data_IF_115701455597
#
_entry.id   IF_115701455597
#
_cell.length_a   1.000
_cell.length_b   1.000
_cell.length_c   1.000
_cell.angle_alpha   90.00
_cell.angle_beta   90.00
_cell.angle_gamma   90.00
#
_symmetry.space_group_name_H-M   'P 1'
#
loop_
_entity.id
_entity.type
_entity.pdbx_description
1 polymer ?
#
# COMPACT_ATOMS: atom_id res chain seq x y z
N UNK A 1 -13.93 40.79 -14.69
CA UNK A 1 -13.77 39.29 -15.13
C UNK A 1 -13.42 38.66 -14.03
N UNK A 2 -14.19 37.97 -13.48
CA UNK A 2 -13.73 36.67 -12.29
C UNK A 2 -13.18 35.53 -12.82
N UNK A 3 -12.32 35.24 -13.00
CA UNK A 3 -11.11 34.25 -13.05
C UNK A 3 -11.15 33.47 -11.75
N UNK A 4 -12.46 32.79 -11.35
CA UNK A 4 -12.44 31.40 -10.03
C UNK A 4 -11.46 30.38 -11.05
N UNK A 5 -10.20 30.72 -10.41
CA UNK A 5 -9.41 29.66 -10.98
C UNK A 5 -10.28 28.20 -9.95
N UNK A 6 -10.62 27.45 -11.20
CA UNK A 6 -11.76 26.09 -10.81
C UNK A 6 -10.55 25.26 -10.03
N UNK A 7 -10.38 24.83 -8.81
CA UNK A 7 -10.17 24.13 -8.19
C UNK A 7 -9.96 22.86 -8.41
N UNK A 8 -8.85 22.18 -8.63
CA UNK A 8 -8.43 20.77 -9.32
C UNK A 8 -9.07 20.06 -8.42
N UNK A 9 -9.83 19.03 -8.48
CA UNK A 9 -10.40 17.94 -7.51
C UNK A 9 -9.03 17.03 -6.88
N UNK A 10 -9.06 16.87 -6.05
CA UNK A 10 -7.75 15.82 -5.69
C UNK A 10 -7.40 15.00 -6.36
N UNK A 11 -8.50 13.86 -6.80
CA UNK A 11 -8.48 13.18 -7.96
C UNK A 11 -7.53 13.37 -8.81
N UNK A 12 -7.62 14.69 -9.98
CA UNK A 12 -6.95 15.20 -10.85
C UNK A 12 -5.84 15.45 -10.53
N UNK A 13 -5.61 16.17 -9.37
CA UNK A 13 -3.96 16.68 -8.96
C UNK A 13 -3.12 15.22 -9.03
N UNK A 14 -3.79 13.85 -8.17
CA UNK A 14 -2.84 12.99 -8.39
C UNK A 14 -2.57 12.41 -9.39
N UNK A 15 -3.49 12.64 -10.14
CA UNK A 15 -3.48 12.04 -11.39
C UNK A 15 -1.94 13.00 -12.74
N UNK A 16 -2.77 14.04 -12.65
CA UNK A 16 -1.41 14.77 -13.24
C UNK A 16 0.05 14.81 -12.44
N UNK A 17 -0.33 14.27 -11.10
CA UNK A 17 1.06 14.28 -10.33
C UNK A 17 1.97 13.24 -10.83
N UNK A 18 0.80 11.96 -11.15
CA UNK A 18 1.51 11.03 -11.84
C UNK A 18 1.65 10.96 -12.82
N UNK A 19 1.20 11.50 -13.95
CA UNK A 19 1.67 11.64 -15.10
C UNK A 19 3.20 12.57 -15.73
N UNK A 20 3.14 13.58 -14.59
CA UNK A 20 3.80 14.56 -14.99
C UNK A 20 5.15 13.57 -14.19
N UNK A 21 5.46 12.59 -13.38
CA UNK A 21 6.07 12.29 -12.68
C UNK A 21 6.90 11.15 -13.42
N UNK A 22 5.82 10.12 -14.15
CA UNK A 22 6.70 9.09 -15.46
C UNK A 22 7.09 10.29 -16.52
N UNK A 23 6.50 11.52 -17.08
CA UNK A 23 7.31 12.14 -18.10
C UNK A 23 7.80 12.80 -17.68
N UNK A 24 8.27 13.38 -16.04
CA UNK A 24 9.71 13.53 -15.81
C UNK A 24 10.80 13.05 -15.73
N UNK A 25 10.62 11.48 -15.58
CA UNK A 25 11.37 10.67 -15.21
C UNK A 25 12.24 9.79 -16.16
N UNK A 26 11.23 9.79 -17.32
CA UNK A 26 11.55 9.68 -18.96
C UNK A 26 12.18 10.68 -19.66
N UNK A 27 11.87 12.31 -19.49
CA UNK A 27 12.27 13.01 -19.79
C UNK A 27 14.22 13.25 -19.36
N UNK A 28 14.38 13.30 -18.02
CA UNK A 28 15.23 13.24 -17.49
C UNK A 28 16.33 12.35 -17.89
N UNK A 29 16.14 10.82 -18.19
CA UNK A 29 16.69 9.66 -18.86
C UNK A 29 17.48 9.97 -20.07
N UNK A 30 16.11 10.51 -21.15
CA UNK A 30 16.48 10.79 -22.38
C UNK A 30 17.26 12.03 -22.20
N UNK A 31 17.22 13.17 -21.08
CA UNK A 31 18.12 14.38 -21.90
C UNK A 31 19.56 14.60 -21.17
N UNK A 32 19.81 13.70 -20.07
CA UNK A 32 21.06 13.71 -19.57
C UNK A 32 21.62 12.33 -19.18
N UNK A 33 21.34 11.48 -19.30
CA UNK A 33 21.86 10.12 -20.38
C UNK A 33 22.56 9.46 -18.56
N UNK A 34 23.58 8.80 -18.65
CA UNK A 34 23.92 8.49 -17.53
C UNK A 34 25.02 8.61 -16.95
N UNK A 35 25.22 10.15 -17.32
CA UNK A 35 25.82 11.16 -16.30
C UNK A 35 25.62 10.98 -15.07
N UNK A 36 26.71 11.05 -14.34
CA UNK A 36 26.85 10.34 -12.77
C UNK A 36 26.61 10.95 -11.78
N UNK A 37 26.74 12.92 -12.06
CA UNK A 37 25.89 13.83 -11.14
C UNK A 37 24.51 13.72 -11.34
N UNK A 38 23.83 13.82 -12.86
CA UNK A 38 22.25 13.62 -12.51
C UNK A 38 21.86 12.75 -11.53
N UNK A 39 22.11 11.19 -11.57
CA UNK A 39 21.80 10.19 -11.29
C UNK A 39 22.16 10.20 -9.48
N UNK A 40 22.94 10.70 -9.29
CA UNK A 40 23.35 10.72 -7.97
C UNK A 40 22.49 11.85 -6.68
N UNK A 41 22.33 13.19 -7.51
CA UNK A 41 21.72 14.40 -7.11
C UNK A 41 20.20 14.28 -7.64
N UNK A 42 20.15 14.38 -8.75
CA UNK A 42 18.18 14.22 -8.83
C UNK A 42 17.67 13.30 -8.66
N UNK A 43 18.14 11.58 -9.10
CA UNK A 43 17.07 10.98 -9.02
C UNK A 43 17.48 9.88 -7.57
N UNK A 44 18.18 9.94 -7.19
CA UNK A 44 18.72 9.41 -5.82
C UNK A 44 18.68 9.85 -4.58
N UNK A 45 18.84 11.46 -4.86
CA UNK A 45 18.56 12.50 -3.78
C UNK A 45 17.05 12.92 -3.94
N UNK A 46 16.42 13.96 -5.05
CA UNK A 46 15.89 14.61 -4.35
C UNK A 46 14.41 13.69 -4.80
N UNK A 47 14.08 12.84 -5.69
CA UNK A 47 12.96 12.42 -5.97
C UNK A 47 12.80 10.95 -5.12
N UNK A 48 14.28 10.27 -4.56
CA UNK A 48 14.31 9.54 -4.10
C UNK A 48 13.89 9.65 -2.13
N UNK A 49 14.34 10.48 -1.95
CA UNK A 49 14.21 11.16 -0.67
C UNK A 49 12.67 11.56 -0.46
N UNK A 50 12.16 12.73 -1.06
CA UNK A 50 10.88 13.21 -1.31
C UNK A 50 9.88 11.33 -1.31
N UNK A 51 10.26 10.72 -2.33
CA UNK A 51 9.04 9.59 -2.63
C UNK A 51 9.20 8.99 -1.23
N UNK A 52 10.51 8.70 -0.61
CA UNK A 52 10.73 7.92 0.71
C UNK A 52 9.57 8.23 1.70
N UNK A 53 10.08 9.63 1.94
CA UNK A 53 9.71 10.42 3.24
C UNK A 53 7.66 10.42 2.94
N UNK A 54 7.62 10.68 1.61
CA UNK A 54 6.01 10.53 1.80
C UNK A 54 5.50 9.19 1.68
N UNK A 55 6.31 8.70 1.60
CA UNK A 55 5.81 6.60 1.63
C UNK A 55 6.03 6.36 3.45
N UNK A 56 6.83 6.77 3.56
CA UNK A 56 6.80 6.64 5.09
C UNK A 56 5.81 7.07 6.43
N UNK A 57 5.52 8.43 5.60
CA UNK A 57 4.69 9.61 6.28
C UNK A 57 3.38 8.37 6.20
N UNK A 58 2.97 7.72 4.83
CA UNK A 58 1.74 7.13 4.42
C UNK A 58 2.00 5.97 5.50
N UNK A 59 2.98 5.12 5.41
CA UNK A 59 2.83 3.83 6.56
C UNK A 59 3.07 4.25 8.11
N UNK A 60 3.02 5.11 8.42
CA UNK A 60 2.97 5.81 9.90
C UNK A 60 1.15 5.74 10.27
N UNK A 61 0.73 6.33 9.46
CA UNK A 61 -0.47 6.46 9.47
C UNK A 61 -0.70 5.06 9.42
N UNK A 62 -0.61 3.80 8.83
CA UNK A 62 -1.37 2.41 9.23
C UNK A 62 -1.86 1.92 9.92
N UNK A 63 -0.76 2.01 11.35
CA UNK A 63 -1.20 0.98 12.17
C UNK A 63 -2.05 1.83 13.41
N UNK A 64 -2.20 3.54 13.46
CA UNK A 64 -2.97 4.26 14.15
C UNK A 64 -4.29 3.95 13.56
N UNK A 65 -4.72 4.51 12.45
CA UNK A 65 -5.56 4.29 11.77
C UNK A 65 -6.29 3.02 11.53
N UNK A 66 -5.79 1.89 11.76
CA UNK A 66 -6.32 0.42 11.16
C UNK A 66 -6.84 0.47 13.29
N UNK A 67 -6.00 0.11 13.72
CA UNK A 67 -6.08 -0.05 15.12
C UNK A 67 -7.47 1.06 15.49
N UNK A 68 -7.71 2.19 15.42
CA UNK A 68 -8.52 3.12 16.08
C UNK A 68 -10.36 2.73 15.33
N UNK A 69 -10.07 2.88 13.88
CA UNK A 69 -10.72 2.87 13.31
C UNK A 69 -12.05 1.35 12.92
N UNK A 70 -10.84 0.21 13.86
CA UNK A 70 -11.84 -0.90 13.67
C UNK A 70 -12.26 -0.97 15.37
N UNK A 71 -11.58 -0.51 16.11
CA UNK A 71 -11.80 -0.76 17.44
C UNK A 71 -13.23 0.68 17.63
N UNK A 72 -13.03 1.95 16.87
CA UNK A 72 -14.49 2.75 16.66
C UNK A 72 -15.36 1.50 15.75
N UNK A 73 -15.32 1.10 14.74
CA UNK A 73 -16.14 0.58 14.09
C UNK A 73 -16.85 -0.67 14.60
N UNK A 74 -15.76 -1.24 15.48
CA UNK A 74 -16.49 -2.81 16.23
C UNK A 74 -17.39 -2.31 17.73
N UNK A 75 -17.20 -1.83 18.32
CA UNK A 75 -17.29 -1.22 19.20
C UNK A 75 -19.16 -0.52 19.07
N UNK A 76 -19.46 -0.02 18.27
CA UNK A 76 -20.43 0.40 17.47
C UNK A 76 -21.60 -0.73 17.13
N UNK A 77 -21.36 -2.19 16.97
CA UNK A 77 -22.13 -3.09 16.99
C UNK A 77 -22.66 -3.51 17.94
N UNK A 78 -24.14 -3.31 17.56
CA UNK A 78 -24.40 -3.92 19.40
C UNK A 78 -24.74 -5.45 19.60
N UNK A 79 -24.43 -5.95 18.47
CA UNK A 79 -24.50 -7.87 18.34
C UNK A 79 -23.26 -8.47 18.04
N UNK A 80 -22.74 -9.36 18.67
CA UNK A 80 -21.26 -9.92 18.19
C UNK A 80 -21.65 -11.24 16.67
N UNK A 81 -23.03 -11.31 16.71
CA UNK A 81 -23.42 -12.18 15.94
C UNK A 81 -23.67 -11.58 14.65
N UNK A 82 -23.74 -10.55 14.18
CA UNK A 82 -23.67 -9.45 13.17
C UNK A 82 -21.96 -9.05 12.59
N UNK A 83 -21.25 -9.05 13.47
CA UNK A 83 -19.49 -9.27 12.87
C UNK A 83 -19.49 -10.29 12.37
N UNK A 84 -19.54 -11.64 13.10
CA UNK A 84 -19.28 -12.80 12.46
C UNK A 84 -20.15 -12.75 11.20
N UNK A 85 -21.16 -12.64 11.08
CA UNK A 85 -21.98 -12.71 9.55
C UNK A 85 -21.29 -11.87 8.96
N UNK A 86 -20.86 -10.59 9.01
CA UNK A 86 -20.35 -9.86 8.22
C UNK A 86 -18.80 -9.79 7.67
N UNK A 87 -18.24 -10.49 8.69
CA UNK A 87 -17.21 -11.12 8.48
C UNK A 87 -17.40 -12.40 7.09
N UNK A 88 -17.56 -13.54 7.70
CA UNK A 88 -18.06 -14.26 6.64
C UNK A 88 -18.52 -14.12 5.46
N UNK A 89 -19.33 -12.93 5.48
CA UNK A 89 -19.92 -12.32 4.13
C UNK A 89 -18.68 -11.82 2.95
N UNK A 90 -17.75 -10.83 3.82
CA UNK A 90 -16.81 -10.57 3.30
C UNK A 90 -15.98 -11.37 2.93
N UNK A 91 -15.70 -12.56 3.33
CA UNK A 91 -14.25 -13.44 3.47
C UNK A 91 -14.87 -14.11 1.81
N UNK A 92 -16.43 -14.57 2.28
CA UNK A 92 -16.87 -15.59 0.66
C UNK A 92 -16.74 -14.58 -0.06
N UNK A 93 -16.82 -13.03 -0.21
CA UNK A 93 -16.72 -12.10 -1.40
C UNK A 93 -15.06 -12.14 -1.63
N UNK A 94 -14.22 -12.42 -1.00
CA UNK A 94 -12.99 -12.02 -0.95
C UNK A 94 -12.81 -13.30 -1.74
N UNK A 95 -12.69 -14.36 -1.44
CA UNK A 95 -12.07 -15.52 -1.58
C UNK A 95 -12.84 -15.83 -3.51
N UNK A 96 -14.20 -15.50 -3.22
CA UNK A 96 -14.84 -15.57 -5.09
C UNK A 96 -14.18 -14.61 -5.76
N UNK A 97 -14.05 -13.38 -5.64
CA UNK A 97 -13.36 -12.28 -6.34
C UNK A 97 -11.87 -12.73 -6.75
N UNK A 98 -11.22 -13.31 -5.88
CA UNK A 98 -9.62 -13.44 -6.18
C UNK A 98 -9.72 -14.75 -6.52
N UNK A 99 -10.54 -15.89 -6.73
CA UNK A 99 -10.76 -16.94 -7.47
C UNK A 99 -10.71 -16.64 -8.96
N UNK A 100 -11.88 -16.09 -9.00
CA UNK A 100 -12.30 -15.07 -10.72
C UNK A 100 -10.88 -14.31 -11.29
N UNK A 101 -10.28 -13.48 -10.03
CA UNK A 101 -9.06 -12.56 -10.72
C UNK A 101 -7.68 -13.47 -11.02
N UNK A 102 -7.86 -14.99 -10.14
CA UNK A 102 -6.44 -15.43 -10.47
C UNK A 102 -6.74 -16.73 -11.98
N UNK A 103 -8.20 -17.38 -11.90
CA UNK A 103 -8.96 -17.77 -13.10
C UNK A 103 -8.33 -16.46 -14.33
N UNK A 104 -8.79 -15.52 -14.55
CA UNK A 104 -8.43 -14.52 -15.17
C UNK A 104 -7.07 -14.40 -16.17
N UNK A 105 -6.52 -14.10 -14.53
CA UNK A 105 -4.77 -13.75 -14.77
C UNK A 105 -4.34 -14.66 -15.77
N UNK A 106 -4.34 -16.14 -15.15
CA UNK A 106 -4.06 -17.24 -15.66
C UNK A 106 -4.41 -17.55 -17.07
N UNK A 107 -5.39 -17.52 -17.52
CA UNK A 107 -5.94 -17.38 -18.85
C UNK A 107 -5.17 -16.42 -19.91
N UNK A 108 -5.26 -15.41 -19.52
CA UNK A 108 -4.87 -14.39 -20.25
C UNK A 108 -2.86 -14.74 -20.33
N UNK A 109 -2.20 -14.59 -19.29
CA UNK A 109 -1.00 -15.28 -19.24
C UNK A 109 -0.44 -16.49 -20.06
N UNK A 110 -1.34 -17.58 -20.16
CA UNK A 110 -1.66 -18.92 -21.06
C UNK A 110 -1.92 -18.16 -22.79
N UNK A 111 -2.61 -17.28 -22.95
CA UNK A 111 -2.74 -17.29 -24.07
C UNK A 111 -2.24 -16.02 -24.76
N UNK A 112 -1.19 -15.22 -23.92
CA UNK A 112 -0.28 -14.36 -24.51
C UNK A 112 1.07 -14.47 -24.40
N UNK A 113 1.46 -15.78 -23.04
CA UNK A 113 2.26 -16.17 -23.02
C UNK A 113 3.97 -15.58 -22.71
N UNK A 114 3.90 -14.47 -22.03
CA UNK A 114 4.78 -13.54 -21.58
C UNK A 114 5.86 -14.25 -20.94
N UNK A 115 6.76 -14.25 -21.81
CA UNK A 115 8.52 -14.43 -21.08
C UNK A 115 8.62 -16.02 -21.88
N UNK A 116 8.20 -16.12 -23.14
CA UNK A 116 8.81 -17.40 -24.25
C UNK A 116 9.84 -16.59 -24.48
N UNK A 117 11.27 -16.62 -24.63
CA UNK A 117 12.16 -16.45 -25.44
C UNK A 117 12.81 -15.56 -23.99
N UNK A 118 12.60 -15.38 -23.20
CA UNK A 118 13.12 -14.87 -21.50
C UNK A 118 14.51 -15.72 -21.26
N UNK A 119 16.04 -14.98 -21.69
CA UNK A 119 16.46 -15.41 -20.77
C UNK A 119 16.57 -16.18 -19.28
N UNK A 120 16.54 -16.80 -18.68
CA UNK A 120 15.68 -17.52 -16.92
C UNK A 120 17.25 -18.08 -16.77
N UNK A 121 18.41 -18.11 -17.32
CA UNK A 121 19.86 -18.73 -16.74
C UNK A 121 20.16 -18.02 -15.21
N UNK A 122 19.70 -16.46 -15.46
CA UNK A 122 19.79 -15.40 -13.54
C UNK A 122 19.12 -16.17 -12.91
N UNK A 123 17.84 -17.35 -13.01
CA UNK A 123 16.93 -17.40 -11.91
C UNK A 123 17.28 -18.61 -11.25
N UNK A 124 18.03 -19.16 -11.65
CA UNK A 124 19.00 -20.39 -11.29
C UNK A 124 19.20 -20.28 -9.48
N UNK A 125 19.07 -19.18 -8.84
CA UNK A 125 19.42 -19.07 -7.17
C UNK A 125 18.86 -18.83 -6.84
N UNK A 126 17.18 -18.74 -7.00
CA UNK A 126 16.09 -18.75 -5.79
C UNK A 126 15.34 -19.76 -5.29
N UNK A 127 16.08 -20.51 -4.22
CA UNK A 127 15.25 -21.02 -3.35
C UNK A 127 14.00 -20.73 -2.89
N UNK A 128 13.13 -21.79 -3.37
CA UNK A 128 11.58 -20.74 -2.97
C UNK A 128 11.56 -21.41 -1.28
N UNK A 129 10.99 -20.06 -0.58
CA UNK A 129 10.51 -20.31 0.87
C UNK A 129 9.22 -21.36 1.11
N UNK A 130 9.57 -22.91 1.96
CA UNK A 130 8.54 -23.17 2.06
C UNK A 130 6.99 -22.46 2.65
N UNK A 131 6.20 -22.57 2.00
CA UNK A 131 4.65 -21.85 2.31
C UNK A 131 4.40 -22.73 3.81
N UNK A 132 4.10 -21.30 4.63
CA UNK A 132 3.53 -21.72 5.87
C UNK A 132 2.30 -22.29 5.79
N UNK A 133 1.78 -23.73 6.60
CA UNK A 133 0.85 -24.15 6.76
C UNK A 133 -0.52 -23.57 7.05
N UNK A 134 -1.79 -23.59 6.71
CA UNK A 134 -3.21 -22.76 6.83
C UNK A 134 -3.08 -22.64 8.53
N UNK A 135 -2.75 -23.48 9.25
CA UNK A 135 -2.81 -24.11 10.86
C UNK A 135 -2.32 -22.88 11.26
N UNK A 136 -0.75 -23.07 11.01
CA UNK A 136 0.59 -21.96 11.15
C UNK A 136 -0.05 -20.26 11.14
N UNK A 137 -0.51 -20.04 9.63
CA UNK A 137 -1.08 -18.92 9.33
C UNK A 137 -2.47 -18.13 10.73
N UNK A 138 -2.93 -19.48 10.86
CA UNK A 138 -4.26 -18.76 11.76
C UNK A 138 -3.82 -18.74 13.35
N UNK A 139 -2.95 -19.41 13.67
CA UNK A 139 -1.89 -18.96 14.37
C UNK A 139 -1.23 -18.07 14.98
N UNK A 140 -0.94 -17.57 14.06
CA UNK A 140 -0.24 -16.27 13.69
C UNK A 140 -0.78 -15.09 13.80
N UNK A 141 -2.00 -15.32 13.39
CA UNK A 141 -3.39 -13.89 13.37
C UNK A 141 -3.44 -13.62 14.78
N UNK A 142 -3.07 -14.76 15.60
CA UNK A 142 -3.55 -13.83 17.51
C UNK A 142 -1.93 -13.35 18.09
N UNK A 143 -1.74 -12.48 18.39
CA UNK A 143 -0.80 -11.70 18.93
C UNK A 143 -0.49 -12.14 20.26
N UNK A 144 1.00 -12.23 20.28
CA UNK A 144 1.85 -12.92 21.48
C UNK A 144 1.41 -11.81 22.64
N UNK A 145 1.82 -10.38 21.92
CA UNK A 145 2.16 -9.13 22.47
C UNK A 145 1.73 -7.90 21.55
N UNK A 146 0.28 -7.25 21.75
CA UNK A 146 -0.24 -6.58 20.69
C UNK A 146 0.54 -5.00 20.70
N UNK A 147 1.43 -4.61 21.59
CA UNK A 147 2.09 -3.57 21.37
C UNK A 147 3.75 -3.95 20.68
N UNK A 148 4.39 -4.73 20.61
CA UNK A 148 5.03 -5.59 19.81
C UNK A 148 4.51 -5.27 18.31
N UNK A 149 3.13 -6.13 18.13
CA UNK A 149 2.51 -6.24 17.09
C UNK A 149 2.41 -4.69 16.16
N UNK A 150 1.91 -3.69 17.33
CA UNK A 150 2.25 -2.82 16.61
C UNK A 150 3.11 -1.55 16.15
N UNK A 151 4.19 -2.17 17.13
CA UNK A 151 5.85 -1.48 16.76
C UNK A 151 6.62 -2.17 15.38
N UNK A 152 6.24 -3.43 15.27
CA UNK A 152 6.36 -4.36 13.85
C UNK A 152 5.66 -4.10 13.05
N UNK A 153 4.45 -3.74 12.90
CA UNK A 153 3.47 -3.31 12.03
C UNK A 153 3.04 -4.26 11.15
N UNK A 154 2.35 -5.28 12.03
CA UNK A 154 2.54 -6.96 11.84
C UNK A 154 0.83 -6.74 12.18
N UNK A 155 -0.10 -5.95 10.75
CA UNK A 155 -1.33 -5.58 10.50
C UNK A 155 -2.62 -6.58 10.52
N UNK A 156 -1.92 -7.87 10.54
CA UNK A 156 -2.95 -9.16 10.52
C UNK A 156 -3.38 -8.91 12.19
N UNK A 157 -2.41 -9.38 13.13
CA UNK A 157 -2.26 -9.37 14.21
C UNK A 157 -3.22 -7.79 15.25
N UNK A 158 -2.27 -6.94 14.56
CA UNK A 158 -3.47 -5.40 14.99
C UNK A 158 -5.05 -5.50 14.55
N UNK A 159 -5.36 -6.08 13.88
CA UNK A 159 -6.52 -6.27 13.57
C UNK A 159 -7.31 -6.98 14.57
N UNK A 160 -6.56 -8.33 14.43
CA UNK A 160 -7.22 -9.13 15.12
C UNK A 160 -7.62 -9.06 17.12
N UNK A 161 -6.58 -8.07 17.35
CA UNK A 161 -6.14 -7.56 18.79
C UNK A 161 -7.52 -6.57 18.81
N UNK A 162 -7.63 -5.60 17.54
CA UNK A 162 -8.47 -4.26 17.56
C UNK A 162 -9.92 -4.87 17.36
N UNK A 163 -10.51 -6.05 17.32
CA UNK A 163 -11.62 -6.50 17.12
C UNK A 163 -11.67 -6.99 18.49
N UNK A 164 -11.56 -7.68 18.92
CA UNK A 164 -11.55 -8.65 20.23
C UNK A 164 -11.54 -7.59 21.40
N UNK A 165 -10.78 -6.02 21.66
CA UNK A 165 -11.01 -4.92 22.22
C UNK A 165 -11.96 -4.26 21.95
N UNK A 166 -12.26 -3.86 20.36
CA UNK A 166 -13.68 -3.04 20.61
C UNK A 166 -15.30 -4.40 20.88
N UNK A 167 -15.11 -5.36 20.72
CA UNK A 167 -15.79 -5.88 20.92
C UNK A 167 -16.01 -6.14 22.63
N UNK A 168 -14.90 -6.19 23.57
CA UNK A 168 -15.40 -5.97 24.75
C UNK A 168 -15.28 -4.42 25.29
N UNK A 169 -14.80 -3.40 25.04
CA UNK A 169 -15.82 -2.46 24.28
C UNK A 169 -17.34 -2.18 24.68
N UNK A 170 -17.89 -2.91 23.64
CA UNK A 170 -19.32 -2.96 23.59
C UNK A 170 -20.30 -3.79 24.54
N UNK A 171 -19.25 -4.97 24.91
CA UNK A 171 -19.99 -6.34 26.34
C UNK A 171 -19.63 -5.45 27.76
N UNK A 172 -19.02 -4.14 27.74
CA UNK A 172 -18.47 -3.35 29.22
C UNK A 172 -19.51 -2.20 29.48
N UNK A 173 -20.85 -2.32 28.66
CA UNK A 173 -21.78 -1.24 29.52
C UNK A 173 -20.99 0.06 29.15
N UNK A 174 -21.64 0.81 30.68
CA UNK A 174 -21.31 2.22 30.69
C UNK A 174 -19.74 2.93 30.59
N UNK A 175 -18.93 1.77 31.14
CA UNK A 175 -17.30 2.10 30.97
C UNK A 175 -16.67 2.35 29.29
N UNK A 176 -17.30 1.28 28.98
CA UNK A 176 -17.69 1.04 27.48
C UNK A 176 -17.85 2.04 26.50
N UNK A 177 -18.58 2.99 27.00
CA UNK A 177 -19.50 4.39 26.24
C UNK A 177 -18.18 4.64 26.48
N UNK A 178 -17.54 4.94 27.43
CA UNK A 178 -16.73 6.12 27.62
C UNK A 178 -15.22 6.00 27.45
N UNK A 179 -14.97 4.63 26.82
CA UNK A 179 -14.09 4.42 25.89
C UNK A 179 -14.10 4.57 24.19
N UNK A 180 -15.88 3.90 23.81
CA UNK A 180 -16.45 4.41 22.67
C UNK A 180 -16.06 5.58 22.44
N UNK A 181 -16.76 6.81 22.66
CA UNK A 181 -16.42 8.15 22.83
C UNK A 181 -15.36 8.77 22.26
N UNK A 182 -14.07 8.17 23.51
CA UNK A 182 -12.59 8.51 23.41
C UNK A 182 -12.02 8.26 21.90
N UNK A 183 -12.51 6.87 20.96
CA UNK A 183 -12.28 6.65 19.98
C UNK A 183 -12.58 6.86 19.08
N UNK A 184 -14.04 7.34 18.99
CA UNK A 184 -14.81 8.07 18.40
C UNK A 184 -13.79 9.43 17.59
N UNK A 185 -14.02 10.16 18.82
CA UNK A 185 -12.96 11.63 18.79
C UNK A 185 -11.48 11.18 18.13
N UNK A 186 -10.66 10.07 18.69
CA UNK A 186 -9.52 10.14 17.76
C UNK A 186 -9.82 9.58 16.79
N UNK A 187 -10.56 8.74 16.24
CA UNK A 187 -10.73 8.54 14.49
C UNK A 187 -11.18 9.81 13.91
N UNK A 188 -11.63 10.66 14.66
CA UNK A 188 -12.00 12.09 13.50
C UNK A 188 -10.68 12.69 13.38
N UNK A 189 -9.80 12.85 14.34
CA UNK A 189 -8.82 13.57 15.00
C UNK A 189 -7.98 13.00 13.88
N UNK A 190 -7.55 11.23 13.69
CA UNK A 190 -6.77 10.73 12.72
C UNK A 190 -7.49 10.77 11.39
N UNK A 191 -8.51 10.90 10.62
CA UNK A 191 -9.01 10.94 9.58
C UNK A 191 -8.83 12.45 8.84
N UNK A 192 -8.66 13.55 9.59
CA UNK A 192 -8.22 14.82 9.68
C UNK A 192 -6.66 14.73 9.28
N UNK A 193 -5.90 13.99 9.92
CA UNK A 193 -4.43 13.65 9.56
C UNK A 193 -4.53 13.00 8.42
N UNK A 194 -5.16 11.90 8.07
CA UNK A 194 -5.31 11.58 6.80
C UNK A 194 -5.51 12.37 5.55
N UNK A 195 -6.53 13.30 5.93
CA UNK A 195 -6.85 14.42 4.94
C UNK A 195 -5.77 15.31 4.99
N UNK A 196 -5.03 15.81 5.68
CA UNK A 196 -3.88 16.36 5.69
C UNK A 196 -2.58 15.78 4.55
N UNK A 197 -2.74 14.54 4.90
CA UNK A 197 -1.67 13.75 4.23
C UNK A 197 -2.08 13.68 2.72
N UNK A 198 -3.02 13.61 2.64
CA UNK A 198 -3.93 13.18 1.11
C UNK A 198 -3.45 14.84 0.21
N UNK A 199 -3.27 15.70 0.92
CA UNK A 199 -3.07 17.31 0.32
C UNK A 199 -2.06 17.25 -0.48
N UNK A 200 -0.74 16.28 0.14
CA UNK A 200 0.80 16.08 0.01
C UNK A 200 0.58 15.05 -1.07
N UNK A 201 -0.32 13.77 -1.38
CA UNK A 201 -0.04 12.93 -2.33
C UNK A 201 0.50 13.64 -3.88
N UNK A 202 -0.50 14.61 -4.10
CA UNK A 202 -0.02 15.11 -5.68
C UNK A 202 2.08 15.01 -5.57
N UNK A 203 2.12 15.49 -4.77
CA UNK A 203 3.74 15.91 -4.57
C UNK A 203 4.43 14.39 -4.80
N UNK A 204 4.32 13.92 -3.29
CA UNK A 204 4.99 12.76 -3.20
C UNK A 204 4.85 11.79 -3.91
N UNK A 205 3.54 11.47 -5.16
CA UNK A 205 3.12 10.42 -5.46
C UNK A 205 4.12 10.97 -7.13
N UNK A 206 4.20 12.33 -7.61
CA UNK A 206 5.11 12.59 -8.54
C UNK A 206 6.55 12.32 -8.23
N UNK A 207 7.05 12.17 -7.35
CA UNK A 207 8.50 12.00 -6.65
C UNK A 207 8.43 10.68 -6.60
N UNK A 208 7.97 9.86 -6.46
CA UNK A 208 7.75 8.24 -6.39
C UNK A 208 7.96 7.85 -7.85
N UNK A 209 6.93 8.48 -8.33
CA UNK A 209 7.16 7.68 -10.36
C UNK A 209 7.59 8.56 -10.82
N UNK A 210 8.42 9.42 -10.24
CA UNK A 210 9.77 9.95 -11.11
C UNK A 210 10.98 8.76 -10.61
N UNK A 211 11.16 8.75 -9.91
CA UNK A 211 12.19 7.56 -9.49
C UNK A 211 11.97 6.35 -10.10
N UNK A 212 10.41 6.10 -10.05
CA UNK A 212 10.40 4.24 -10.24
C UNK A 212 10.48 4.65 -12.24
N UNK A 213 10.30 5.35 -12.84
CA UNK A 213 10.29 5.55 -14.50
C UNK A 213 11.59 5.74 -14.87
N UNK A 214 12.29 5.73 -13.98
CA UNK A 214 14.20 6.51 -14.00
C UNK A 214 14.66 4.83 -13.62
N UNK A 215 14.47 4.12 -12.87
CA UNK A 215 14.75 3.20 -12.64
C UNK A 215 14.47 2.22 -13.12
N UNK A 216 13.45 1.93 -13.80
CA UNK A 216 12.41 1.24 -14.98
C UNK A 216 13.09 1.68 -16.84
N UNK A 217 13.80 2.98 -16.77
CA UNK A 217 14.33 3.20 -17.95
C UNK A 217 15.99 2.38 -18.11
N UNK A 218 16.35 2.44 -16.76
CA UNK A 218 17.72 2.37 -16.02
C UNK A 218 17.94 0.59 -16.83
N UNK A 219 16.77 0.00 -15.83
CA UNK A 219 16.87 -1.52 -16.31
C UNK A 219 16.38 -2.21 -17.57
N UNK A 220 15.67 -1.11 -18.56
CA UNK A 220 15.61 -1.22 -19.99
C UNK A 220 16.58 -1.31 -21.08
N UNK A 221 17.32 -0.35 -20.85
CA UNK A 221 18.85 -0.02 -21.44
C UNK A 221 20.20 -1.05 -21.07
N UNK A 222 20.05 -1.48 -19.90
CA UNK A 222 21.02 -2.71 -19.32
C UNK A 222 20.54 -3.80 -20.17
N UNK A 223 19.00 -4.17 -20.35
CA UNK A 223 18.52 -5.13 -20.93
C UNK A 223 18.71 -4.93 -22.44
N UNK A 224 18.85 -3.72 -23.49
CA UNK A 224 19.29 -3.64 -24.62
C UNK A 224 20.24 -3.56 -25.03
N UNK A 225 21.54 -3.74 -23.69
CA UNK A 225 22.98 -3.53 -23.92
C UNK A 225 22.90 -4.98 -23.96
N UNK A 226 22.91 -5.66 -23.19
CA UNK A 226 22.82 -7.27 -22.87
C UNK A 226 22.41 -8.16 -24.30
N UNK A 227 21.30 -7.61 -24.86
CA UNK A 227 20.71 -8.34 -26.11
C UNK A 227 22.02 -8.03 -27.26
N UNK A 228 22.77 -7.14 -27.00
CA UNK A 228 23.21 -6.67 -28.31
C UNK A 228 24.74 -6.76 -28.23
N UNK A 229 25.51 -7.39 -27.31
CA UNK A 229 26.69 -7.82 -26.92
C UNK A 229 26.44 -9.28 -27.29
N UNK A 230 25.31 -9.82 -26.67
CA UNK A 230 24.93 -11.67 -27.64
C UNK A 230 25.01 -12.05 -28.67
N UNK A 231 25.42 -11.35 -29.62
CA UNK A 231 25.22 -11.52 -30.77
C UNK A 231 26.95 -11.56 -31.56
#
# INVERSE_FOLDING_TARGET
MNAEAKKMSLTTRVLVGMVLGIVTGFAIRLLFGEEGFVNEYIVNGLFDVGGQIFVASLKMLVVPLVFVSLVCGTSSLKDIATLGRLGSKTLMFYLGTTALAITLAMSLALLFGPGKGADLSAASTFTATEAPTLGEVIVDMFPTNPISSMAEGNTLQIIIFALLFGIAISASGQPGERVAAFFRDLNEVILKLVALLMNLAPYGVCDVKSYEALFTAQRVNHLYHQMNLGA
#
